data_IF_289249034970
#
_entry.id   IF_289249034970
#
_cell.length_a   1.000
_cell.length_b   1.000
_cell.length_c   1.000
_cell.angle_alpha   90.00
_cell.angle_beta   90.00
_cell.angle_gamma   90.00
#
_symmetry.space_group_name_H-M   'P 1'
#
loop_
_entity.id
_entity.type
_entity.pdbx_description
1 polymer ?
#
# COMPACT_ATOMS: atom_id res chain seq x y z
N UNK A 1 -60.74 -4.39 18.60
CA UNK A 1 -60.44 -4.76 17.46
C UNK A 1 -58.41 -4.70 17.67
N UNK A 2 -57.74 -5.17 18.36
CA UNK A 2 -57.06 -6.37 18.53
C UNK A 2 -56.05 -6.56 17.65
N UNK A 3 -55.17 -6.47 17.18
CA UNK A 3 -54.03 -7.47 17.68
C UNK A 3 -52.49 -6.71 17.58
N UNK A 4 -51.97 -6.97 19.13
CA UNK A 4 -50.42 -6.45 19.22
C UNK A 4 -49.80 -7.76 18.93
N UNK A 5 -48.20 -8.18 18.26
CA UNK A 5 -47.58 -9.06 18.51
C UNK A 5 -46.59 -8.57 19.28
N UNK A 6 -46.64 -9.12 20.45
CA UNK A 6 -45.29 -8.88 21.04
C UNK A 6 -44.15 -10.24 20.88
N UNK A 7 -42.88 -10.24 20.63
CA UNK A 7 -41.65 -11.30 20.34
C UNK A 7 -41.14 -11.34 21.71
N UNK A 8 -40.70 -12.46 22.49
CA UNK A 8 -40.46 -12.14 23.53
C UNK A 8 -39.12 -13.15 22.87
N UNK A 9 -37.84 -12.56 23.71
CA UNK A 9 -36.30 -13.56 23.41
C UNK A 9 -36.14 -13.84 25.04
N UNK A 10 -36.30 -15.05 24.73
CA UNK A 10 -35.38 -15.72 26.46
C UNK A 10 -34.03 -16.05 25.94
N UNK A 11 -33.57 -15.62 26.93
CA UNK A 11 -31.65 -15.61 27.13
C UNK A 11 -31.67 -17.23 27.73
N UNK A 12 -31.11 -17.98 27.46
CA UNK A 12 -30.91 -19.22 28.60
C UNK A 12 -29.08 -18.92 28.37
N UNK A 13 -28.89 -19.31 29.90
CA UNK A 13 -27.32 -18.62 29.97
C UNK A 13 -27.37 -20.42 30.37
N UNK A 14 -26.14 -20.85 29.70
CA UNK A 14 -25.27 -21.75 30.04
C UNK A 14 -24.03 -21.56 30.42
N UNK A 15 -23.79 -22.04 31.81
CA UNK A 15 -22.54 -21.94 32.93
C UNK A 15 -22.36 -23.45 32.39
N UNK A 16 -21.16 -23.77 32.21
CA UNK A 16 -20.05 -24.94 32.09
C UNK A 16 -19.12 -24.78 32.84
N UNK A 17 -19.42 -25.58 34.21
CA UNK A 17 -18.44 -26.16 35.08
C UNK A 17 -18.23 -27.52 34.76
N UNK A 18 -16.86 -27.34 34.45
CA UNK A 18 -15.64 -28.53 34.72
C UNK A 18 -15.11 -28.75 35.89
N UNK A 19 -15.75 -30.04 36.50
CA UNK A 19 -14.55 -30.46 37.61
C UNK A 19 -13.74 -31.80 37.09
N UNK A 20 -12.57 -31.41 37.63
CA UNK A 20 -11.48 -32.43 37.20
C UNK A 20 -11.77 -33.22 38.53
N UNK A 21 -11.75 -34.95 38.09
CA UNK A 21 -11.36 -36.09 38.85
C UNK A 21 -10.14 -37.03 38.26
N UNK A 22 -9.06 -37.21 39.31
CA UNK A 22 -8.39 -38.13 38.75
C UNK A 22 -8.81 -39.76 39.31
N UNK A 23 -7.67 -40.12 39.02
CA UNK A 23 -7.72 -42.26 39.32
C UNK A 23 -8.45 -42.72 38.82
N UNK A 24 -8.09 -44.43 38.19
CA UNK A 24 -6.98 -44.81 38.41
C UNK A 24 -7.26 -46.18 37.19
N UNK A 25 -5.90 -46.97 36.62
CA UNK A 25 -5.31 -48.01 36.19
C UNK A 25 -6.40 -49.08 35.93
N UNK A 26 -6.40 -50.03 35.10
CA UNK A 26 -6.20 -51.40 34.58
C UNK A 26 -5.39 -52.03 33.81
N UNK A 27 -4.58 -52.81 34.27
CA UNK A 27 -3.67 -53.56 33.01
C UNK A 27 -4.11 -54.62 32.12
N UNK A 28 -3.94 -54.44 30.67
CA UNK A 28 -3.90 -56.08 30.59
C UNK A 28 -2.04 -56.87 30.04
N UNK A 29 -1.82 -57.55 30.30
CA UNK A 29 -1.03 -58.46 30.39
C UNK A 29 -1.02 -59.50 28.94
N UNK A 30 -0.34 -59.75 28.04
CA UNK A 30 -0.41 -60.39 27.36
C UNK A 30 0.72 -61.62 27.22
N UNK A 31 1.05 -62.95 27.10
CA UNK A 31 2.19 -63.84 28.00
C UNK A 31 3.14 -64.12 26.30
N UNK A 32 4.18 -64.19 26.51
CA UNK A 32 5.70 -64.61 26.18
C UNK A 32 5.68 -66.11 26.68
N UNK A 33 6.06 -67.14 25.32
CA UNK A 33 6.36 -68.55 25.53
C UNK A 33 7.69 -68.40 24.72
N UNK A 34 9.07 -68.71 25.54
CA UNK A 34 10.28 -68.77 25.23
C UNK A 34 10.18 -70.48 24.55
N UNK A 35 10.85 -70.38 23.36
CA UNK A 35 11.42 -71.59 22.69
C UNK A 35 12.77 -71.78 22.31
N UNK A 36 14.08 -71.97 22.99
CA UNK A 36 15.54 -72.14 22.75
C UNK A 36 15.66 -73.07 21.20
N UNK A 37 16.54 -72.29 20.37
CA UNK A 37 16.91 -72.73 19.29
C UNK A 37 18.36 -72.28 19.23
N UNK A 38 18.96 -72.88 20.04
CA UNK A 38 21.24 -72.95 19.66
C UNK A 38 20.90 -73.17 18.12
N UNK A 39 21.41 -72.42 16.99
CA UNK A 39 22.27 -73.32 15.64
C UNK A 39 23.30 -72.00 15.46
N UNK A 40 24.42 -72.58 15.54
CA UNK A 40 25.81 -71.60 14.60
C UNK A 40 25.30 -70.79 13.42
N UNK A 41 25.88 -69.35 12.57
CA UNK A 41 26.79 -69.50 11.46
C UNK A 41 26.51 -67.98 11.40
N UNK A 42 27.45 -66.84 11.35
CA UNK A 42 27.88 -65.87 10.87
C UNK A 42 26.89 -65.47 9.38
N UNK A 43 26.38 -64.47 9.50
CA UNK A 43 27.05 -63.09 8.23
C UNK A 43 26.76 -61.88 8.71
N UNK A 44 27.21 -60.62 9.01
CA UNK A 44 27.25 -59.31 9.33
C UNK A 44 26.19 -58.59 8.08
N UNK A 45 24.71 -58.22 8.62
CA UNK A 45 24.24 -57.21 8.10
C UNK A 45 23.81 -56.16 8.92
N UNK A 46 23.48 -55.93 9.58
CA UNK A 46 22.21 -54.97 11.18
C UNK A 46 22.59 -53.83 10.43
N UNK A 47 23.89 -53.10 10.35
CA UNK A 47 23.78 -51.60 10.34
C UNK A 47 22.85 -50.90 9.36
N UNK A 48 23.08 -51.33 8.03
CA UNK A 48 21.92 -50.65 6.99
C UNK A 48 20.60 -50.83 7.04
N UNK A 49 20.07 -51.46 7.68
CA UNK A 49 17.96 -52.08 7.93
C UNK A 49 17.90 -50.53 8.81
N UNK A 50 18.38 -50.71 9.79
CA UNK A 50 17.91 -49.59 11.24
C UNK A 50 18.28 -47.94 10.95
N UNK A 51 18.88 -47.79 9.88
CA UNK A 51 19.17 -46.35 9.54
C UNK A 51 18.87 -46.23 8.57
N UNK A 52 18.27 -47.32 7.44
CA UNK A 52 17.06 -47.07 6.39
C UNK A 52 15.66 -46.84 7.03
N UNK A 53 15.36 -47.41 8.32
CA UNK A 53 14.04 -47.21 9.06
C UNK A 53 14.03 -46.03 9.49
N UNK A 54 15.17 -45.72 10.32
CA UNK A 54 14.71 -44.34 10.62
C UNK A 54 14.62 -43.09 9.80
N UNK A 55 14.91 -42.87 8.58
CA UNK A 55 14.94 -42.15 7.30
C UNK A 55 13.54 -42.36 7.01
N UNK A 56 12.46 -43.28 6.82
CA UNK A 56 11.43 -43.33 6.57
C UNK A 56 10.23 -43.14 7.34
N UNK A 57 10.53 -42.97 8.61
CA UNK A 57 9.49 -42.68 9.59
C UNK A 57 9.94 -41.88 10.17
N UNK A 58 10.76 -41.16 10.49
CA UNK A 58 11.08 -39.90 11.13
C UNK A 58 10.61 -38.88 10.29
N UNK A 59 9.20 -38.00 10.60
CA UNK A 59 8.79 -36.91 9.81
C UNK A 59 9.98 -35.97 9.97
N UNK A 60 10.59 -35.56 8.54
CA UNK A 60 11.21 -34.59 8.41
C UNK A 60 10.70 -33.32 9.33
N UNK A 61 11.68 -32.55 10.49
CA UNK A 61 11.17 -31.40 11.32
C UNK A 61 10.72 -30.32 10.24
N UNK A 62 9.45 -29.66 10.17
CA UNK A 62 9.36 -28.56 9.36
C UNK A 62 10.47 -27.69 9.05
N UNK A 63 10.93 -27.62 7.40
CA UNK A 63 11.76 -26.51 7.73
C UNK A 63 11.31 -25.47 8.09
N UNK A 64 11.38 -24.60 8.78
CA UNK A 64 11.07 -23.21 8.99
C UNK A 64 12.18 -22.92 8.02
N UNK A 65 11.17 -22.62 7.01
CA UNK A 65 11.63 -21.39 6.23
C UNK A 65 11.32 -20.10 7.01
N UNK A 66 12.15 -19.63 7.48
CA UNK A 66 12.46 -18.36 7.98
C UNK A 66 11.92 -17.16 6.86
N UNK A 67 11.05 -16.11 7.40
CA UNK A 67 10.56 -15.30 6.57
C UNK A 67 12.05 -14.62 6.06
N UNK A 68 12.02 -14.60 4.25
CA UNK A 68 13.49 -14.31 3.48
C UNK A 68 13.53 -12.59 4.85
N UNK A 69 13.96 -12.66 5.92
CA UNK A 69 14.79 -11.32 6.05
C UNK A 69 15.33 -10.56 5.18
N UNK A 70 15.00 -9.49 4.42
CA UNK A 70 16.03 -8.67 3.57
C UNK A 70 17.01 -8.79 3.77
N UNK A 71 18.00 -8.98 3.41
CA UNK A 71 19.52 -9.05 3.60
C UNK A 71 19.62 -7.42 3.64
N UNK A 72 19.58 -7.00 5.14
CA UNK A 72 20.25 -5.58 4.86
C UNK A 72 19.60 -4.60 4.24
N UNK A 73 18.79 -4.08 4.46
CA UNK A 73 18.07 -2.64 3.85
C UNK A 73 19.41 -1.49 3.94
N UNK A 74 19.52 -1.12 2.72
CA UNK A 74 20.68 0.40 2.56
C UNK A 74 20.23 1.11 3.23
N UNK A 75 20.94 1.96 4.27
CA UNK A 75 20.74 3.12 4.52
C UNK A 75 20.06 4.49 3.51
N UNK A 76 19.55 5.06 3.99
CA UNK A 76 18.67 5.60 2.83
C UNK A 76 17.80 7.11 3.72
N UNK A 77 17.52 8.13 2.52
CA UNK A 77 16.39 8.78 3.46
C UNK A 77 15.35 9.36 2.55
N UNK A 78 14.21 9.51 3.02
CA UNK A 78 12.97 9.85 2.61
C UNK A 78 12.66 11.20 2.42
N UNK A 79 12.08 11.74 1.29
CA UNK A 79 11.40 12.88 1.01
C UNK A 79 12.57 13.95 0.91
N UNK A 80 13.48 14.16 -0.06
CA UNK A 80 14.27 14.64 -0.31
C UNK A 80 13.78 15.20 -1.48
N UNK A 81 13.65 16.31 -1.99
CA UNK A 81 14.03 16.65 -3.44
C UNK A 81 15.62 16.48 -3.93
N UNK A 82 15.24 16.36 -5.29
CA UNK A 82 16.99 17.14 -6.61
C UNK A 82 17.43 18.02 -6.37
N UNK A 83 18.18 18.59 -5.74
CA UNK A 83 18.40 20.16 -5.56
C UNK A 83 18.70 20.72 -6.86
N UNK A 84 17.55 21.94 -6.82
CA UNK A 84 17.64 23.08 -7.77
C UNK A 84 16.98 23.82 -7.43
N UNK A 85 17.24 25.12 -7.65
CA UNK A 85 16.52 26.57 -7.82
C UNK A 85 14.87 26.32 -7.65
N UNK A 86 14.37 27.07 -7.13
CA UNK A 86 12.87 27.33 -6.97
C UNK A 86 12.71 28.22 -7.65
N UNK A 87 11.58 27.31 -8.91
CA UNK A 87 10.47 28.89 -9.24
C UNK A 87 8.84 28.23 -8.68
N UNK A 88 8.19 28.90 -7.96
CA UNK A 88 6.88 29.28 -8.01
C UNK A 88 5.75 29.34 -8.59
N UNK A 89 4.93 28.77 -9.25
CA UNK A 89 3.79 29.44 -9.80
C UNK A 89 2.54 28.14 -10.22
N UNK A 90 2.64 26.65 -10.57
CA UNK A 90 1.83 26.30 -11.04
C UNK A 90 2.82 25.65 -12.81
N UNK A 91 4.03 25.09 -13.09
CA UNK A 91 4.90 25.18 -13.21
C UNK A 91 5.36 23.78 -14.05
N UNK A 92 6.07 23.88 -14.78
CA UNK A 92 7.13 22.32 -15.38
C UNK A 92 7.98 22.37 -13.92
N UNK A 93 7.96 20.86 -13.61
CA UNK A 93 9.18 20.55 -12.88
C UNK A 93 10.51 20.65 -13.40
N UNK A 94 11.49 20.70 -12.53
CA UNK A 94 12.71 20.33 -12.97
C UNK A 94 12.84 18.10 -13.01
N UNK A 95 13.59 18.00 -14.25
CA UNK A 95 13.97 16.63 -14.65
C UNK A 95 14.35 15.79 -12.94
N UNK A 96 13.92 14.87 -12.33
CA UNK A 96 14.22 14.31 -11.44
C UNK A 96 14.17 15.33 -9.92
N UNK A 97 13.43 15.87 -10.00
CA UNK A 97 13.22 17.23 -9.05
C UNK A 97 12.24 16.38 -7.96
N UNK A 98 11.44 15.58 -8.45
CA UNK A 98 10.46 14.63 -7.57
C UNK A 98 10.55 13.33 -7.43
N UNK A 99 11.83 12.50 -7.12
CA UNK A 99 12.48 11.41 -7.60
C UNK A 99 11.31 10.58 -7.46
N UNK A 100 10.28 10.28 -6.45
CA UNK A 100 9.47 9.35 -5.70
C UNK A 100 8.15 9.21 -6.68
N UNK A 101 7.94 9.95 -7.80
CA UNK A 101 6.74 10.06 -8.53
C UNK A 101 6.85 8.91 -9.30
N UNK A 102 5.60 8.38 -9.75
CA UNK A 102 5.77 7.23 -10.18
C UNK A 102 4.72 7.46 -11.33
N UNK A 103 5.10 6.89 -12.83
CA UNK A 103 3.96 6.75 -14.20
C UNK A 103 3.49 5.87 -14.13
N UNK A 104 1.95 5.38 -13.81
CA UNK A 104 1.44 3.82 -13.58
C UNK A 104 0.75 4.00 -15.50
N UNK A 105 1.32 2.94 -16.22
CA UNK A 105 1.25 2.32 -17.44
C UNK A 105 0.03 1.28 -17.12
N UNK A 106 -0.83 0.67 -17.99
CA UNK A 106 -1.39 -0.08 -18.54
C UNK A 106 -1.96 -0.51 -20.26
N UNK A 107 -1.40 -1.27 -20.53
CA UNK A 107 -0.92 -1.58 -21.81
C UNK A 107 0.30 -0.99 -22.12
N UNK A 108 1.21 -0.23 -21.59
CA UNK A 108 2.12 0.44 -22.11
C UNK A 108 1.44 1.76 -22.05
N UNK A 109 0.35 1.92 -22.22
CA UNK A 109 -0.34 3.53 -21.95
C UNK A 109 -0.22 4.51 -20.32
N UNK A 110 -0.52 5.48 -20.58
CA UNK A 110 0.00 6.09 -19.04
C UNK A 110 -1.54 6.45 -18.66
N UNK A 111 -1.89 6.16 -17.59
CA UNK A 111 -3.54 6.69 -17.09
C UNK A 111 -3.53 7.08 -15.70
N UNK A 112 -2.46 6.52 -14.64
CA UNK A 112 -2.72 6.93 -12.97
C UNK A 112 -1.33 7.50 -13.12
N UNK A 113 -0.75 8.02 -11.79
CA UNK A 113 -0.02 8.23 -10.76
C UNK A 113 0.55 7.72 -9.90
N UNK A 114 1.29 7.64 -9.53
CA UNK A 114 1.46 6.60 -8.04
C UNK A 114 2.99 7.78 -7.36
N UNK A 115 2.99 6.58 -6.12
CA UNK A 115 3.91 7.20 -5.11
C UNK A 115 4.98 6.26 -4.81
N UNK A 116 6.55 5.95 -5.06
CA UNK A 116 7.48 5.48 -4.40
C UNK A 116 7.35 5.20 -2.73
N UNK A 117 6.89 4.61 -1.80
CA UNK A 117 7.17 4.56 -0.31
C UNK A 117 8.06 3.98 0.07
N UNK A 118 9.06 2.88 -0.62
CA UNK A 118 9.63 2.23 0.04
C UNK A 118 10.44 0.85 -1.12
N UNK A 119 11.48 0.51 -1.16
CA UNK A 119 12.31 -0.73 -2.29
C UNK A 119 11.53 -1.04 -2.96
N UNK A 120 10.31 -1.36 -2.64
CA UNK A 120 9.22 -1.83 -3.34
C UNK A 120 7.66 -2.04 -3.26
N UNK A 121 7.49 -1.19 -2.92
CA UNK A 121 5.85 -0.62 -2.86
C UNK A 121 6.07 0.55 -3.37
N UNK A 122 4.82 0.42 -4.52
CA UNK A 122 4.24 2.25 -4.71
C UNK A 122 2.83 2.00 -4.09
N UNK A 123 2.50 3.78 -3.53
CA UNK A 123 0.67 4.01 -2.98
C UNK A 123 0.78 4.65 -4.14
N UNK A 124 -0.87 4.24 -4.46
CA UNK A 124 -1.95 4.86 -5.41
C UNK A 124 -2.99 4.84 -5.06
N UNK A 125 -3.62 5.79 -5.80
CA UNK A 125 -5.48 5.29 -5.55
C UNK A 125 -6.23 3.89 -5.92
N UNK A 126 -6.86 3.53 -4.94
CA UNK A 126 -7.92 2.17 -5.59
C UNK A 126 -8.15 1.74 -6.75
N UNK A 127 -8.68 3.37 -6.79
CA UNK A 127 -9.41 3.19 -8.41
C UNK A 127 -8.46 3.04 -9.67
N UNK A 128 -7.28 3.39 -9.29
CA UNK A 128 -6.07 3.33 -10.43
C UNK A 128 -6.20 1.88 -11.03
N UNK A 129 -6.46 0.57 -9.46
CA UNK A 129 -6.20 -0.28 -9.70
C UNK A 129 -7.42 -1.10 -9.84
N UNK A 130 -8.13 -0.91 -9.97
CA UNK A 130 -9.88 -1.73 -9.35
C UNK A 130 -10.19 -2.56 -10.93
N UNK A 131 -10.43 -3.53 -10.54
CA UNK A 131 -10.40 -4.09 -11.78
C UNK A 131 -9.81 -3.71 -13.20
N UNK A 132 -8.68 -3.87 -12.68
CA UNK A 132 -7.41 -3.92 -13.77
C UNK A 132 -6.76 -4.97 -13.72
N UNK A 133 -6.48 -5.50 -15.06
CA UNK A 133 -5.74 -6.91 -15.09
C UNK A 133 -3.75 -6.50 -14.45
N UNK A 134 -3.54 -7.03 -13.50
CA UNK A 134 -2.32 -6.38 -12.75
C UNK A 134 -1.15 -7.26 -13.55
N UNK A 135 -1.42 -8.37 -14.43
CA UNK A 135 -0.24 -8.77 -15.69
C UNK A 135 0.28 -7.60 -16.75
N UNK A 136 -0.90 -6.57 -17.25
CA UNK A 136 -0.58 -5.72 -17.91
C UNK A 136 -0.30 -3.99 -17.44
N UNK A 137 0.14 -4.37 -16.47
CA UNK A 137 0.21 -3.22 -15.21
C UNK A 137 1.91 -2.96 -15.06
N UNK A 138 2.02 -1.97 -15.91
CA UNK A 138 3.90 -1.33 -15.37
C UNK A 138 4.30 -0.48 -14.44
N UNK A 139 5.17 -0.21 -14.40
CA UNK A 139 5.77 1.15 -13.09
C UNK A 139 6.70 1.58 -13.80
N UNK A 140 6.71 2.90 -14.06
CA UNK A 140 7.91 3.41 -14.75
C UNK A 140 7.74 4.89 -13.43
N UNK A 141 9.56 4.86 -12.99
CA UNK A 141 10.04 5.91 -12.16
C UNK A 141 11.01 6.51 -12.89
N UNK A 142 11.43 7.74 -12.56
CA UNK A 142 12.53 8.65 -12.37
C UNK A 142 12.13 9.26 -14.27
N UNK A 143 10.95 9.44 -14.69
CA UNK A 143 10.19 10.26 -15.25
C UNK A 143 10.25 11.15 -15.77
N UNK A 144 10.53 12.38 -16.82
CA UNK A 144 9.87 13.51 -16.48
C UNK A 144 9.08 14.44 -17.61
N UNK A 145 9.85 14.38 -18.90
CA UNK A 145 8.99 14.13 -20.31
C UNK A 145 9.08 13.26 -20.94
N UNK A 146 7.94 12.47 -21.16
CA UNK A 146 8.09 11.29 -22.08
C UNK A 146 8.33 11.45 -23.34
N UNK A 147 8.27 12.26 -24.31
CA UNK A 147 8.56 12.81 -25.21
C UNK A 147 9.81 12.56 -25.30
N UNK A 148 11.10 12.89 -24.26
CA UNK A 148 12.32 13.00 -24.01
C UNK A 148 12.73 11.74 -23.64
N UNK A 149 14.17 11.13 -24.68
CA UNK A 149 14.29 10.17 -24.71
C UNK A 149 15.73 9.75 -23.57
N UNK A 150 16.17 11.04 -23.94
CA UNK A 150 17.98 11.66 -23.03
C UNK A 150 17.81 12.46 -21.77
N UNK A 151 17.03 13.05 -21.12
CA UNK A 151 17.14 13.60 -20.40
C UNK A 151 16.90 13.09 -18.83
N UNK A 152 16.38 11.59 -18.98
CA UNK A 152 15.91 10.80 -17.72
C UNK A 152 16.66 9.62 -18.05
N UNK A 153 16.90 8.88 -16.81
CA UNK A 153 17.42 7.47 -17.02
C UNK A 153 16.17 6.77 -16.45
N UNK A 154 14.93 6.48 -17.34
CA UNK A 154 13.53 6.02 -16.40
C UNK A 154 14.01 4.53 -16.07
N UNK A 155 13.46 3.82 -14.94
CA UNK A 155 13.26 2.69 -14.65
C UNK A 155 11.96 1.55 -14.90
N UNK A 156 12.37 0.93 -15.38
CA UNK A 156 10.52 0.39 -15.94
C UNK A 156 10.75 -1.20 -14.56
N UNK A 157 9.69 -1.25 -14.21
CA UNK A 157 9.04 -2.53 -13.32
C UNK A 157 7.73 -2.94 -13.36
N UNK A 158 7.61 -4.50 -13.35
CA UNK A 158 6.87 -5.60 -13.56
C UNK A 158 6.03 -5.22 -12.37
N UNK A 159 4.67 -5.32 -11.98
CA UNK A 159 3.65 -5.71 -11.53
C UNK A 159 3.94 -7.04 -10.90
N UNK A 160 3.76 -7.34 -9.20
CA UNK A 160 3.83 -8.40 -9.00
C UNK A 160 2.69 -8.71 -8.28
N UNK A 161 2.23 -8.11 -7.48
CA UNK A 161 0.83 -7.81 -6.85
C UNK A 161 0.06 -6.76 -6.62
N UNK A 162 -1.42 -6.42 -6.43
CA UNK A 162 -1.96 -5.03 -6.67
C UNK A 162 -2.83 -5.27 -5.04
N UNK A 163 -3.21 -4.35 -4.08
CA UNK A 163 -3.39 -4.73 -2.89
C UNK A 163 -4.16 -3.21 -2.46
N UNK A 164 -5.33 -3.56 -2.65
CA UNK A 164 -6.80 -2.97 -2.71
C UNK A 164 -7.31 -2.57 -1.46
N UNK A 165 -7.47 -1.15 -0.81
CA UNK A 165 -7.89 -1.53 0.36
C UNK A 165 -9.30 -2.07 0.12
N UNK A 166 -9.46 -3.05 1.65
CA UNK A 166 -11.02 -4.01 1.44
C UNK A 166 -12.33 -3.31 1.86
N UNK A 167 -11.95 -1.97 2.10
CA UNK A 167 -13.05 -0.77 2.36
C UNK A 167 -13.49 -0.26 1.24
N UNK A 168 -12.59 -0.44 0.17
CA UNK A 168 -12.64 0.75 -0.64
C UNK A 168 -14.16 0.62 -1.48
N UNK A 169 -14.99 1.96 -1.62
CA UNK A 169 -16.14 1.85 -1.88
C UNK A 169 -16.40 2.23 -3.87
N UNK A 170 -16.49 2.04 -4.34
CA UNK A 170 -17.06 2.60 -5.88
C UNK A 170 -17.71 3.47 -5.73
N UNK A 171 -18.69 3.78 -5.28
CA UNK A 171 -19.82 4.43 -4.92
C UNK A 171 -19.61 6.29 -4.60
N UNK A 172 -18.60 5.95 -3.60
CA UNK A 172 -18.76 7.58 -2.92
C UNK A 172 -16.71 7.64 -2.71
N UNK A 173 -16.00 6.94 -3.30
CA UNK A 173 -14.69 6.46 -3.34
C UNK A 173 -13.53 6.57 -1.67
N UNK A 174 -14.66 6.50 -0.72
CA UNK A 174 -14.24 5.81 0.50
C UNK A 174 -12.83 4.86 0.77
N UNK A 175 -12.08 5.31 1.46
CA UNK A 175 -10.25 4.05 1.80
C UNK A 175 -10.21 4.13 -0.55
N UNK A 176 -9.88 5.07 -0.78
CA UNK A 176 -9.39 5.17 -2.12
C UNK A 176 -8.41 5.20 -1.91
N UNK A 177 -7.85 4.09 -1.86
CA UNK A 177 -5.85 3.99 -1.27
C UNK A 177 -5.36 2.23 -2.11
N UNK A 178 -4.61 2.15 -2.64
CA UNK A 178 -3.82 0.79 -3.09
C UNK A 178 -2.58 0.89 -2.74
N UNK A 179 -1.55 -0.57 -2.47
CA UNK A 179 -0.45 -0.63 -3.11
C UNK A 179 -0.20 -1.64 -4.02
N UNK A 180 0.75 -1.62 -4.90
CA UNK A 180 1.50 -2.39 -6.09
C UNK A 180 2.71 -2.38 -5.76
N UNK A 181 2.97 -3.86 -5.37
CA UNK A 181 4.02 -4.47 -4.67
C UNK A 181 5.11 -4.95 -6.65
N UNK A 182 6.03 -4.47 -6.47
CA UNK A 182 6.66 -4.36 -8.00
C UNK A 182 8.06 -5.99 -7.68
N UNK A 183 7.71 -6.80 -8.71
CA UNK A 183 8.62 -8.08 -8.89
C UNK A 183 9.88 -7.79 -8.64
N UNK A 184 10.57 -6.42 -8.96
CA UNK A 184 12.02 -6.21 -8.50
C UNK A 184 12.16 -5.38 -7.18
N UNK A 185 13.21 -4.22 -7.09
CA UNK A 185 13.13 -3.54 -5.47
C UNK A 185 13.97 -2.51 -6.43
N UNK A 186 13.44 -1.57 -5.96
CA UNK A 186 14.03 0.09 -6.71
C UNK A 186 15.55 0.18 -6.00
N UNK A 187 16.84 0.64 -6.00
CA UNK A 187 17.66 1.20 -5.83
C UNK A 187 17.87 2.81 -5.38
N UNK A 188 17.42 2.58 -4.00
CA UNK A 188 18.25 4.17 -3.50
C UNK A 188 19.53 4.51 -3.65
N UNK A 189 19.39 5.24 -4.89
CA UNK A 189 20.92 5.81 -5.89
C UNK A 189 20.97 6.27 -6.68
N UNK A 190 21.54 7.52 -6.51
CA UNK A 190 21.42 8.21 -7.57
C UNK A 190 20.32 10.01 -7.74
N UNK A 191 19.77 9.78 -8.13
CA UNK A 191 18.65 10.65 -8.05
C UNK A 191 17.60 9.74 -7.17
N UNK A 192 17.42 8.66 -7.22
CA UNK A 192 15.89 8.05 -6.83
C UNK A 192 16.11 8.05 -4.92
N UNK A 193 15.04 8.48 -4.52
CA UNK A 193 14.51 8.08 -3.05
C UNK A 193 13.47 8.25 -2.82
N UNK A 194 12.50 7.43 -1.58
CA UNK A 194 10.99 7.40 -1.47
C UNK A 194 10.73 8.75 -1.30
N UNK A 195 9.19 9.34 -0.75
CA UNK A 195 8.77 10.36 0.13
C UNK A 195 8.39 9.83 0.92
N UNK A 196 8.94 10.57 1.87
CA UNK A 196 8.35 10.37 3.73
C UNK A 196 7.04 10.20 3.90
N UNK A 197 6.60 9.10 4.57
CA UNK A 197 5.17 9.08 5.21
C UNK A 197 5.09 9.55 5.97
N UNK A 198 3.45 10.45 6.15
CA UNK A 198 2.88 11.31 7.34
C UNK A 198 2.66 10.81 8.66
N UNK A 199 3.05 12.37 9.39
CA UNK A 199 2.97 11.31 11.17
C UNK A 199 1.66 11.25 11.13
N UNK A 200 1.26 9.95 11.63
CA UNK A 200 -0.18 9.23 12.29
C UNK A 200 -0.58 10.25 13.11
N UNK A 201 -2.26 10.74 12.88
CA UNK A 201 -3.34 11.05 13.62
C UNK A 201 -3.04 13.28 14.00
N UNK A 202 -1.24 13.27 12.55
CA UNK A 202 -1.27 14.92 12.72
C UNK A 202 -2.33 15.55 11.86
N UNK A 203 -2.70 16.70 11.99
CA UNK A 203 -3.57 17.87 11.25
C UNK A 203 -2.53 18.13 10.08
N UNK A 204 -3.36 18.05 8.94
CA UNK A 204 -2.32 19.28 7.90
C UNK A 204 -3.13 20.32 7.44
N UNK A 205 -4.14 20.96 7.99
CA UNK A 205 -5.86 21.69 7.72
C UNK A 205 -4.69 23.38 8.15
N UNK A 206 -4.69 23.54 6.68
CA UNK A 206 -3.88 25.48 6.83
C UNK A 206 -2.41 25.40 6.48
N UNK A 207 -2.05 24.15 6.33
CA UNK A 207 -0.86 23.70 5.58
C UNK A 207 -0.64 23.51 3.95
N UNK A 208 0.48 24.34 3.27
CA UNK A 208 0.54 24.56 1.74
C UNK A 208 1.14 23.15 1.22
N UNK A 209 -0.42 22.70 0.35
CA UNK A 209 0.12 21.54 -0.22
C UNK A 209 0.40 21.48 -1.34
N UNK A 210 1.61 20.24 -2.02
CA UNK A 210 2.15 20.66 -3.02
C UNK A 210 1.34 19.75 -3.88
N UNK A 211 0.96 18.98 -5.06
CA UNK A 211 0.74 18.35 -6.17
C UNK A 211 1.60 18.31 -7.47
N UNK A 212 2.00 16.65 -7.89
CA UNK A 212 2.08 16.60 -8.46
C UNK A 212 2.22 15.64 -9.51
N UNK A 213 2.21 15.36 -10.72
CA UNK A 213 1.33 15.10 -12.04
C UNK A 213 1.62 15.42 -13.27
N UNK A 214 1.62 14.66 -13.97
CA UNK A 214 1.31 14.84 -15.69
C UNK A 214 0.04 14.82 -16.07
N UNK A 215 -1.13 14.86 -15.17
CA UNK A 215 -2.38 15.34 -15.78
C UNK A 215 -2.74 16.63 -16.50
N UNK A 216 -3.57 16.94 -16.80
CA UNK A 216 -4.27 18.18 -17.62
C UNK A 216 -4.03 19.28 -16.69
N UNK A 217 -3.58 20.31 -17.37
CA UNK A 217 -2.73 21.70 -17.09
C UNK A 217 -4.27 22.62 -16.84
N UNK A 218 -5.66 22.16 -17.17
CA UNK A 218 -7.05 22.73 -17.23
C UNK A 218 -8.10 21.73 -17.55
N UNK A 219 -8.93 22.18 -16.83
CA UNK A 219 -10.31 21.02 -17.52
C UNK A 219 -10.64 20.50 -18.61
N UNK A 220 -10.62 19.35 -18.69
CA UNK A 220 -10.82 18.34 -20.13
C UNK A 220 -9.49 19.02 -21.16
N UNK A 221 -8.45 19.56 -20.99
CA UNK A 221 -7.01 19.49 -21.51
C UNK A 221 -6.55 18.42 -21.76
N UNK A 222 -5.24 18.61 -22.88
CA UNK A 222 -4.94 17.52 -22.75
C UNK A 222 -3.56 17.09 -21.48
N UNK A 223 -3.40 15.95 -20.92
CA UNK A 223 -2.25 15.42 -20.44
C UNK A 223 -0.83 16.20 -20.63
N UNK A 224 -0.11 16.52 -19.95
CA UNK A 224 1.23 16.97 -19.96
C UNK A 224 1.86 16.24 -20.32
N UNK A 225 2.86 16.41 -20.58
CA UNK A 225 3.88 15.28 -21.24
C UNK A 225 4.93 15.48 -20.10
N UNK A 226 5.46 16.34 -19.49
CA UNK A 226 6.61 16.75 -18.61
C UNK A 226 5.66 17.14 -17.09
N UNK A 227 6.39 16.65 -16.27
CA UNK A 227 5.72 16.49 -15.28
C UNK A 227 5.67 17.89 -14.16
N UNK A 228 4.26 18.11 -13.75
CA UNK A 228 3.64 19.73 -13.65
C UNK A 228 3.75 19.67 -11.62
N UNK A 229 3.79 20.79 -11.13
CA UNK A 229 3.43 20.62 -9.57
C UNK A 229 2.30 22.18 -9.35
N UNK A 230 1.57 22.02 -8.46
CA UNK A 230 0.84 23.03 -8.29
C UNK A 230 0.61 23.05 -6.67
N UNK A 231 1.02 24.12 -6.09
CA UNK A 231 0.33 25.01 -4.70
C UNK A 231 -0.66 24.68 -4.31
N UNK A 232 -1.35 24.32 -3.30
CA UNK A 232 -3.32 24.43 -2.89
C UNK A 232 -2.92 24.10 -1.24
N UNK A 233 -3.77 24.92 -0.90
CA UNK A 233 -3.71 25.11 0.54
C UNK A 233 -4.92 24.12 1.16
N UNK A 234 -4.20 23.44 2.10
CA UNK A 234 -5.29 22.15 2.60
C UNK A 234 -6.36 22.55 3.55
N UNK A 235 -7.83 22.10 3.10
CA UNK A 235 -8.73 22.74 3.78
C UNK A 235 -9.08 21.58 5.42
N UNK A 236 -9.25 22.15 6.80
CA UNK A 236 -9.80 21.32 7.19
C UNK A 236 -11.01 20.40 7.33
N UNK A 237 -11.89 19.28 7.02
CA UNK A 237 -12.75 18.68 7.06
C UNK A 237 -14.51 19.56 7.25
N UNK A 238 -14.04 20.32 8.06
CA UNK A 238 -15.25 21.17 8.31
C UNK A 238 -15.28 21.66 6.98
N UNK A 239 -14.26 22.59 6.73
CA UNK A 239 -14.27 23.44 5.89
C UNK A 239 -14.83 22.55 4.58
N UNK A 240 -14.16 21.38 4.00
CA UNK A 240 -14.19 21.03 3.11
C UNK A 240 -15.85 20.49 3.02
N UNK A 241 -16.24 20.20 4.06
CA UNK A 241 -17.87 19.43 4.16
C UNK A 241 -18.95 21.13 4.16
N UNK A 242 -18.16 22.16 3.87
CA UNK A 242 -18.93 23.49 3.69
C UNK A 242 -18.79 23.90 2.44
N UNK A 243 -17.67 23.51 1.56
CA UNK A 243 -17.90 23.36 0.16
C UNK A 243 -19.36 23.35 -0.59
N UNK A 244 -19.14 23.18 -2.12
CA UNK A 244 -20.07 23.12 -2.66
C UNK A 244 -20.77 21.53 -3.17
N UNK A 245 -19.88 20.66 -1.87
CA UNK A 245 -19.71 19.07 -2.29
C UNK A 245 -21.10 19.11 -1.48
N UNK A 246 -22.11 18.28 -1.13
CA UNK A 246 -22.83 17.37 -0.36
C UNK A 246 -21.58 16.66 1.09
N UNK A 247 -22.28 17.50 2.08
CA UNK A 247 -21.24 17.08 3.21
C UNK A 247 -20.99 15.70 3.42
N UNK A 248 -22.29 14.74 3.21
CA UNK A 248 -21.76 13.18 3.32
C UNK A 248 -21.17 12.71 2.51
N UNK A 249 -20.79 13.27 1.24
CA UNK A 249 -19.91 12.53 0.55
C UNK A 249 -18.35 12.92 0.98
N UNK A 250 -17.57 13.94 2.02
CA UNK A 250 -16.80 14.33 2.57
C UNK A 250 -16.48 13.28 4.20
N UNK A 251 -15.54 12.36 3.67
CA UNK A 251 -15.85 11.39 5.20
C UNK A 251 -14.10 11.78 5.40
N UNK A 252 -14.23 10.92 6.73
CA UNK A 252 -12.92 10.86 8.10
C UNK A 252 -11.98 10.91 7.02
N UNK A 253 -11.73 9.66 6.16
CA UNK A 253 -10.55 9.43 5.27
C UNK A 253 -10.17 10.08 3.99
N UNK A 254 -11.02 10.67 4.20
CA UNK A 254 -10.58 12.17 3.05
C UNK A 254 -9.76 13.62 3.68
N UNK A 255 -9.37 14.33 2.37
CA UNK A 255 -9.09 15.22 3.24
C UNK A 255 -8.84 16.35 1.97
N UNK A 256 -9.30 17.81 1.86
CA UNK A 256 -9.31 18.54 0.66
C UNK A 256 -8.62 19.16 0.43
N UNK A 257 -7.83 20.28 -0.81
CA UNK A 257 -7.20 20.89 -1.02
C UNK A 257 -7.83 21.79 -2.25
N UNK A 258 -6.85 23.07 -2.43
CA UNK A 258 -7.84 24.01 -3.30
C UNK A 258 -8.08 25.45 -3.16
N UNK A 259 -8.15 26.13 -3.58
CA UNK A 259 -8.28 27.37 -3.40
C UNK A 259 -10.08 27.42 -3.07
N UNK A 260 -10.42 28.40 -2.69
CA UNK A 260 -11.83 28.71 -2.62
C UNK A 260 -12.44 29.09 -4.41
N UNK A 261 -11.97 30.30 -4.13
CA UNK A 261 -11.89 30.64 -5.74
C UNK A 261 -11.46 29.78 -7.00
N UNK A 262 -10.73 28.69 -6.61
CA UNK A 262 -10.67 27.84 -7.81
C UNK A 262 -9.51 28.20 -8.30
N UNK A 263 -8.95 27.44 -9.58
CA UNK A 263 -8.06 28.64 -10.48
C UNK A 263 -6.51 27.29 -10.44
N UNK A 264 -6.73 26.84 -9.32
CA UNK A 264 -5.57 25.53 -9.02
C UNK A 264 -5.94 24.25 -8.22
N UNK A 265 -5.45 23.15 -8.99
CA UNK A 265 -6.30 22.01 -8.57
C UNK A 265 -5.47 20.68 -8.88
N UNK A 266 -5.76 19.47 -8.92
CA UNK A 266 -5.36 17.91 -9.36
C UNK A 266 -6.08 18.02 -10.69
N UNK A 267 -5.83 17.39 -11.81
CA UNK A 267 -6.47 17.24 -12.78
C UNK A 267 -6.88 15.88 -13.12
N UNK A 268 -7.21 15.31 -14.90
CA UNK A 268 -7.35 14.10 -14.80
C UNK A 268 -6.03 13.59 -15.72
N UNK A 269 -5.70 12.59 -14.66
CA UNK A 269 -4.16 11.92 -14.91
C UNK A 269 -3.40 12.15 -13.61
N UNK A 270 -3.89 13.28 -13.29
CA UNK A 270 -2.77 12.92 -11.59
C UNK A 270 -3.27 12.00 -10.73
N UNK A 271 -4.65 10.99 -11.28
CA UNK A 271 -4.89 10.30 -9.97
C UNK A 271 -3.98 9.31 -9.54
N UNK A 272 -4.50 8.81 -8.60
CA UNK A 272 -2.86 8.32 -7.35
C UNK A 272 -1.94 8.70 -7.41
N UNK A 273 -1.39 9.65 -7.93
CA UNK A 273 -0.53 11.06 -7.97
C UNK A 273 -0.31 11.18 -6.16
N UNK A 274 0.76 12.00 -5.80
CA UNK A 274 0.67 12.38 -4.16
C UNK A 274 0.34 13.91 -3.97
N UNK A 275 -0.13 14.14 -3.33
CA UNK A 275 -0.45 15.67 -2.12
C UNK A 275 0.50 15.32 -1.43
N UNK A 276 2.01 16.26 -1.58
CA UNK A 276 3.16 16.17 -0.30
C UNK A 276 3.21 18.01 0.70
N UNK A 277 3.44 17.69 1.52
CA UNK A 277 3.66 18.74 2.17
C UNK A 277 5.47 18.73 2.20
N UNK A 278 6.49 19.94 3.07
CA UNK A 278 7.49 20.40 2.80
C UNK A 278 7.60 21.04 3.75
N UNK A 279 8.32 20.03 4.89
CA UNK A 279 8.57 20.92 6.16
C UNK A 279 10.55 20.80 6.35
N UNK A 280 10.76 21.50 6.51
CA UNK A 280 12.04 21.90 6.60
C UNK A 280 12.55 21.16 5.51
N UNK A 281 12.46 21.21 4.71
CA UNK A 281 12.68 20.41 3.32
C UNK A 281 12.63 18.77 2.82
N UNK A 282 11.93 18.01 3.76
CA UNK A 282 11.25 17.30 3.84
C UNK A 282 10.02 16.88 3.14
N UNK A 283 9.78 16.76 2.76
CA UNK A 283 8.40 16.19 1.40
C UNK A 283 7.41 14.95 2.59
N UNK A 284 6.63 14.85 2.87
CA UNK A 284 5.50 14.05 3.67
C UNK A 284 4.45 14.00 2.50
N UNK A 285 4.12 12.78 2.53
CA UNK A 285 3.06 12.44 1.33
C UNK A 285 1.56 12.49 2.13
N UNK A 286 0.70 13.27 2.06
CA UNK A 286 -0.11 13.72 3.20
C UNK A 286 -1.41 12.86 2.56
N UNK A 287 -1.43 12.95 1.41
CA UNK A 287 -2.85 12.58 0.41
C UNK A 287 -2.41 11.85 -0.47
N UNK A 288 -3.72 11.37 -2.01
CA UNK A 288 -3.49 10.74 -2.68
C UNK A 288 -4.43 11.15 -3.77
N UNK A 289 -4.34 11.71 -4.62
CA UNK A 289 -5.45 12.06 -5.82
C UNK A 289 -6.18 10.82 -6.07
N UNK A 290 -7.30 11.75 -5.37
CA UNK A 290 -8.66 10.62 -5.64
C UNK A 290 -10.08 10.96 -6.73
N UNK A 291 -10.27 12.25 -5.88
CA UNK A 291 -11.99 12.95 -6.82
C UNK A 291 -12.04 14.15 -7.01
N UNK A 292 -13.01 14.56 -7.71
CA UNK A 292 -12.86 16.30 -7.89
C UNK A 292 -14.32 16.50 -8.62
N UNK A 293 -15.16 17.52 -8.57
CA UNK A 293 -15.81 18.15 -9.64
C UNK A 293 -15.53 18.97 -10.55
N UNK A 294 -15.08 18.63 -11.93
CA UNK A 294 -14.17 19.25 -13.12
C UNK A 294 -12.77 19.52 -11.99
N UNK A 295 -11.84 20.25 -13.19
CA UNK A 295 -10.81 20.75 -12.35
C UNK A 295 -10.17 22.06 -11.96
N UNK A 296 -10.28 22.43 -10.79
CA UNK A 296 -10.01 23.80 -10.57
C UNK A 296 -11.26 25.11 -10.75
N UNK A 297 -12.58 24.40 -10.11
CA UNK A 297 -13.74 25.11 -9.95
C UNK A 297 -13.64 25.73 -8.74
N UNK A 298 -14.31 26.72 -8.75
CA UNK A 298 -14.62 27.56 -7.58
C UNK A 298 -16.02 26.79 -6.65
N UNK A 299 -15.04 26.10 -5.23
CA UNK A 299 -15.78 25.82 -4.32
C UNK A 299 -16.01 24.79 -4.58
N UNK A 300 -15.11 23.61 -5.24
CA UNK A 300 -15.51 22.45 -5.79
C UNK A 300 -13.41 22.06 -5.37
N UNK A 301 -13.04 22.33 -4.20
CA UNK A 301 -11.68 21.71 -3.69
C UNK A 301 -11.11 19.88 -4.48
N UNK A 302 -9.97 19.79 -5.00
CA UNK A 302 -9.82 18.57 -5.14
C UNK A 302 -10.20 17.91 -3.75
N UNK A 303 -10.28 16.83 -3.95
CA UNK A 303 -10.49 15.42 -2.65
C UNK A 303 -9.40 14.33 -2.95
N UNK A 304 -8.46 13.88 -1.80
CA UNK A 304 -7.64 13.21 -1.78
C UNK A 304 -8.01 12.11 -0.83
N UNK A 305 -7.41 11.07 -0.78
CA UNK A 305 -7.78 9.83 -0.03
C UNK A 305 -6.47 10.15 1.30
N UNK A 306 -6.75 10.34 2.48
CA UNK A 306 -6.37 11.17 3.87
C UNK A 306 -4.97 10.36 4.37
N UNK A 307 -3.62 9.67 3.64
CA UNK A 307 -2.47 8.74 4.13
C UNK A 307 -2.42 8.64 5.45
N UNK A 308 -2.57 9.70 6.28
CA UNK A 308 -2.25 9.62 7.49
C UNK A 308 -3.11 8.70 8.88
N UNK A 309 -4.20 8.47 7.66
CA UNK A 309 -5.14 7.37 8.30
C UNK A 309 -4.79 6.25 8.38
N UNK A 310 -4.08 5.13 7.08
CA UNK A 310 -4.13 3.82 6.48
C UNK A 310 -2.21 3.39 6.95
N UNK A 311 -2.00 4.32 7.54
CA UNK A 311 -0.44 4.19 7.80
C UNK A 311 -0.06 2.39 8.53
N UNK A 312 -0.81 2.29 9.90
CA UNK A 312 -1.11 1.04 10.04
C UNK A 312 -1.52 -0.19 8.83
N UNK A 313 -2.02 0.55 8.19
CA UNK A 313 -2.65 -0.68 6.54
C UNK A 313 -1.65 -0.60 6.05
N UNK A 314 -1.12 0.44 5.44
CA UNK A 314 0.10 0.67 4.71
C UNK A 314 1.51 -0.26 5.38
N UNK A 315 1.95 -0.22 6.40
CA UNK A 315 3.06 -0.98 7.39
C UNK A 315 3.06 -2.54 6.89
N UNK A 316 1.62 -2.96 7.80
CA UNK A 316 1.11 -4.43 7.47
C UNK A 316 1.37 -4.91 5.99
N UNK A 317 0.93 -3.76 4.83
CA UNK A 317 1.10 -4.74 3.57
C UNK A 317 2.39 -4.75 2.87
N UNK A 318 3.25 -3.97 3.43
CA UNK A 318 4.81 -3.56 3.07
C UNK A 318 5.88 -4.15 3.83
N UNK A 319 5.76 -5.34 4.80
CA UNK A 319 6.80 -5.88 5.56
C UNK A 319 8.08 -6.09 4.21
N UNK A 320 7.63 -6.62 3.04
CA UNK A 320 9.02 -6.77 2.59
C UNK A 320 9.19 -6.29 1.77
N UNK A 321 9.26 -4.91 2.09
CA UNK A 321 10.11 -3.61 1.43
C UNK A 321 10.57 -2.48 2.26
N UNK A 322 12.11 -1.98 1.78
CA UNK A 322 12.56 -1.52 2.49
C UNK A 322 12.45 0.07 2.84
N UNK A 323 11.91 0.54 4.06
CA UNK A 323 11.92 1.92 4.01
C UNK A 323 13.28 2.73 4.68
N UNK A 324 13.17 3.97 3.99
CA UNK A 324 14.03 5.35 4.57
C UNK A 324 12.90 6.48 5.38
#
# INVERSE_FOLDING_TARGET
MLFRFMLLLTFAVITITATIDNELQTNSTLHVEEQNLNSTSEINNEKGFWEWLADVVAPKPPTVTQPLQPDKCTKCTCGLTNKHNRIVGGVETLVNQYPWMVLLMYRGQFYCGGTVINSRYVLTAAHCIDRFDASKLTVRILEHDWNSTSESKTQDFQVEKTIKHSGYSTTNYNNDIALIKLKGSIKFQGPMRPVCLPEQGKTFAGEKGIVTGWGATKGGGSISPSLQEVDVPILSNTECRATKYPSRKITDNMLCAGYKQGGKDSCQGDSGGPLHVEKNGVHQMVGVVSWGEGCAQPGYPGVYCRVNRFLTWIAYNTEGGCYC
#
